data_IF_439082829053
#
_entry.id   IF_439082829053
#
_cell.length_a   1.000
_cell.length_b   1.000
_cell.length_c   1.000
_cell.angle_alpha   90.00
_cell.angle_beta   90.00
_cell.angle_gamma   90.00
#
_symmetry.space_group_name_H-M   'P 1'
#
loop_
_entity.id
_entity.type
_entity.pdbx_description
1 polymer ?
#
# COMPACT_ATOMS: atom_id res chain seq x y z
N UNK A 1 14.10 -3.90 5.11
CA UNK A 1 12.96 -3.91 5.74
C UNK A 1 11.78 -3.07 4.59
N UNK A 2 10.74 -3.44 4.55
CA UNK A 2 9.68 -2.92 3.67
C UNK A 2 8.65 -2.63 4.66
N UNK A 3 7.33 -2.12 4.41
CA UNK A 3 6.48 -1.25 5.04
C UNK A 3 5.57 -1.85 4.05
N UNK A 4 4.25 -2.40 4.60
CA UNK A 4 3.04 -1.88 3.42
C UNK A 4 1.95 -1.39 4.05
N UNK A 5 0.91 -1.12 3.38
CA UNK A 5 -0.05 -0.23 3.74
C UNK A 5 -1.02 -0.36 2.89
N UNK A 6 -2.32 0.25 2.65
CA UNK A 6 -3.36 0.03 1.46
C UNK A 6 -4.35 1.51 1.66
N UNK A 7 -4.67 2.69 0.70
CA UNK A 7 -5.19 3.07 1.15
C UNK A 7 -6.06 3.32 -0.17
N UNK A 8 -7.87 3.71 0.25
CA UNK A 8 -8.75 3.46 -0.83
C UNK A 8 -8.81 5.00 -1.06
N UNK A 9 -9.08 5.58 -2.09
CA UNK A 9 -9.46 6.52 -2.98
C UNK A 9 -10.77 6.11 -3.73
N UNK A 10 -11.50 7.59 -3.30
CA UNK A 10 -12.65 7.73 -4.26
C UNK A 10 -12.75 7.98 -5.57
N UNK A 11 -13.87 7.50 -6.62
CA UNK A 11 -13.00 7.76 -7.62
C UNK A 11 -14.40 9.04 -7.82
N UNK A 12 -13.53 10.16 -9.37
CA UNK A 12 -14.66 10.88 -9.90
C UNK A 12 -15.59 10.15 -11.11
N UNK A 13 -16.30 11.19 -10.97
CA UNK A 13 -17.52 11.02 -12.60
C UNK A 13 -16.90 10.28 -13.81
N UNK A 14 -15.72 11.12 -14.19
CA UNK A 14 -15.12 9.90 -14.92
C UNK A 14 -14.26 9.05 -15.20
N UNK A 15 -13.94 8.26 -13.74
CA UNK A 15 -13.65 7.25 -13.50
C UNK A 15 -14.40 5.88 -13.60
N UNK A 16 -14.00 5.16 -14.75
CA UNK A 16 -14.88 3.57 -14.77
C UNK A 16 -14.86 2.63 -13.99
N UNK A 17 -13.77 1.87 -13.91
CA UNK A 17 -13.73 1.04 -13.65
C UNK A 17 -13.44 1.73 -11.13
N UNK A 18 -14.47 0.68 -10.59
CA UNK A 18 -14.53 0.80 -8.99
C UNK A 18 -14.94 -0.22 -8.54
N UNK A 19 -14.54 -0.54 -7.26
CA UNK A 19 -15.10 -1.08 -6.41
C UNK A 19 -16.17 -0.43 -5.05
N UNK A 20 -16.05 -1.25 -4.06
CA UNK A 20 -16.35 -0.53 -2.93
C UNK A 20 -15.91 -0.81 -1.73
N UNK A 21 -15.06 -0.64 -1.06
CA UNK A 21 -14.66 -0.55 0.35
C UNK A 21 -15.35 -0.13 1.47
N UNK A 22 -16.05 -1.68 1.99
CA UNK A 22 -17.20 -1.21 2.79
C UNK A 22 -16.85 -0.90 4.47
N UNK A 23 -15.73 -0.89 4.66
CA UNK A 23 -14.78 -0.70 5.98
C UNK A 23 -13.91 0.88 6.27
N UNK A 24 -13.86 1.21 4.78
CA UNK A 24 -13.92 2.53 4.82
C UNK A 24 -14.84 3.10 4.39
N UNK A 25 -16.01 2.78 3.80
CA UNK A 25 -16.80 3.46 3.15
C UNK A 25 -16.26 4.13 1.88
N UNK A 26 -15.79 3.58 0.92
CA UNK A 26 -15.41 4.17 -0.48
C UNK A 26 -15.50 3.36 -1.04
N UNK A 27 -16.34 4.08 -2.21
CA UNK A 27 -16.24 4.00 -3.79
C UNK A 27 -15.46 4.49 -4.65
N UNK A 28 -14.29 3.43 -5.16
CA UNK A 28 -13.30 3.30 -6.01
C UNK A 28 -11.91 2.57 -5.83
N UNK A 29 -10.82 3.18 -5.91
CA UNK A 29 -9.84 2.10 -5.87
C UNK A 29 -8.87 2.04 -4.87
N UNK A 30 -8.09 1.13 -5.10
CA UNK A 30 -7.38 0.95 -3.75
C UNK A 30 -5.55 0.73 -4.31
N UNK A 31 -5.25 1.63 -3.46
CA UNK A 31 -3.63 1.80 -3.79
C UNK A 31 -3.06 0.97 -2.90
N UNK A 32 -2.35 0.07 -3.39
CA UNK A 32 -1.49 -1.21 -2.13
C UNK A 32 -0.42 -0.58 -2.50
N UNK A 33 0.70 -0.46 -1.58
CA UNK A 33 2.35 0.04 -1.46
C UNK A 33 3.38 -0.58 -0.43
N UNK A 34 4.46 -0.87 -1.19
CA UNK A 34 5.61 -1.35 -0.15
C UNK A 34 6.93 -0.04 0.08
N UNK A 35 6.42 0.57 0.84
CA UNK A 35 8.02 1.53 0.76
C UNK A 35 9.01 0.98 2.28
N UNK A 36 10.29 1.61 1.97
CA UNK A 36 11.30 1.07 2.92
C UNK A 36 11.48 2.08 3.83
N UNK A 37 11.79 2.11 4.87
CA UNK A 37 12.28 2.95 6.08
C UNK A 37 12.15 4.48 5.75
N UNK A 38 12.55 4.89 4.70
CA UNK A 38 12.50 6.62 3.94
C UNK A 38 11.32 7.00 3.55
N UNK A 39 10.46 5.52 3.10
CA UNK A 39 9.61 6.17 2.74
C UNK A 39 9.41 6.03 0.78
N UNK A 40 10.55 5.63 0.46
CA UNK A 40 10.67 5.20 -0.94
C UNK A 40 10.00 3.72 -1.44
N UNK A 41 9.44 4.26 -2.70
CA UNK A 41 8.34 3.08 -2.83
C UNK A 41 9.17 1.96 -3.73
N UNK A 42 8.85 0.51 -2.95
CA UNK A 42 9.42 -0.45 -3.89
C UNK A 42 8.42 -1.40 -4.72
N UNK A 43 7.24 -1.20 -4.83
CA UNK A 43 6.12 -1.94 -5.43
C UNK A 43 4.93 -1.23 -5.05
N UNK A 44 4.10 -0.70 -6.27
CA UNK A 44 2.66 -0.73 -6.10
C UNK A 44 1.81 -1.39 -6.97
N UNK A 45 0.57 -1.34 -6.82
CA UNK A 45 -0.18 -1.75 -7.04
C UNK A 45 -1.88 -0.86 -7.06
N UNK A 46 -2.73 -1.10 -8.25
CA UNK A 46 -3.96 -0.13 -7.63
C UNK A 46 -4.96 -1.68 -8.61
N UNK A 47 -5.91 -1.60 -6.87
CA UNK A 47 -6.86 -2.29 -7.19
C UNK A 47 -8.51 -1.89 -7.48
N UNK A 48 -9.93 -2.23 -7.85
CA UNK A 48 -10.64 -1.85 -7.27
C UNK A 48 -11.06 -1.85 -5.47
N UNK A 49 -11.82 -1.06 -4.89
CA UNK A 49 -11.61 -1.12 -3.76
C UNK A 49 -12.45 -2.17 -2.66
N UNK A 50 -13.17 -2.62 -3.38
CA UNK A 50 -13.56 -4.04 -3.11
C UNK A 50 -12.71 -4.95 -2.63
N UNK A 51 -11.08 -5.15 -3.32
CA UNK A 51 -10.21 -6.38 -3.06
C UNK A 51 -10.20 -5.86 -1.74
N UNK A 52 -9.25 -7.15 -1.18
CA UNK A 52 -8.90 -6.97 1.02
C UNK A 52 -7.30 -6.11 0.49
N UNK A 53 -7.34 -5.54 1.57
CA UNK A 53 -5.98 -5.51 1.70
C UNK A 53 -4.55 -6.53 1.81
N UNK A 54 -5.33 -7.94 1.95
CA UNK A 54 -4.35 -8.52 2.60
C UNK A 54 -3.96 -9.29 1.17
N UNK A 55 -5.59 -9.64 0.14
CA UNK A 55 -5.39 -9.79 -1.11
C UNK A 55 -4.50 -9.03 -2.31
N UNK A 56 -4.66 -7.46 -2.58
CA UNK A 56 -4.07 -6.57 -3.13
C UNK A 56 -2.54 -6.46 -2.46
N UNK A 57 -2.11 -6.96 -0.74
CA UNK A 57 -0.98 -6.33 -0.70
C UNK A 57 -0.10 -8.22 -1.34
N UNK A 58 -1.06 -9.61 -1.29
CA UNK A 58 -0.33 -10.82 -2.05
C UNK A 58 -0.51 -10.63 -3.43
N UNK A 59 -1.26 -10.01 -4.17
CA UNK A 59 -0.79 -9.57 -5.79
C UNK A 59 0.12 -8.95 -5.63
N UNK A 60 0.23 -7.44 -5.17
CA UNK A 60 1.27 -6.75 -5.22
C UNK A 60 2.82 -7.11 -5.33
N UNK A 61 2.62 -8.26 -3.94
CA UNK A 61 4.49 -8.70 -3.59
C UNK A 61 4.59 -9.61 -4.99
N UNK A 62 3.20 -10.64 -5.29
CA UNK A 62 3.90 -11.51 -7.01
C UNK A 62 3.96 -10.67 -7.69
N UNK A 63 3.42 -9.77 -8.45
CA UNK A 63 3.80 -8.74 -9.56
C UNK A 63 5.10 -8.02 -9.47
N UNK A 64 5.85 -7.82 -8.09
CA UNK A 64 7.18 -7.37 -8.01
C UNK A 64 8.42 -8.01 -7.36
N UNK A 65 8.17 -9.37 -7.47
CA UNK A 65 8.94 -10.34 -6.76
C UNK A 65 10.70 -9.80 -6.88
N UNK A 66 11.40 -9.13 -7.90
CA UNK A 66 12.52 -8.64 -8.57
C UNK A 66 12.94 -7.78 -7.20
N UNK A 67 11.77 -6.77 -7.28
CA UNK A 67 11.74 -5.55 -6.60
C UNK A 67 12.17 -6.02 -4.99
N UNK A 68 11.30 -6.85 -4.70
CA UNK A 68 11.04 -7.07 -3.45
C UNK A 68 12.27 -8.43 -2.51
N UNK A 69 12.70 -8.91 -3.70
CA UNK A 69 14.08 -10.01 -3.30
C UNK A 69 14.67 -9.94 -2.13
N UNK A 70 15.06 -8.68 -2.19
CA UNK A 70 15.81 -8.12 -1.37
C UNK A 70 15.72 -7.57 0.26
N UNK A 71 14.18 -8.21 0.33
CA UNK A 71 13.13 -7.86 1.62
C UNK A 71 13.95 -8.77 2.90
N UNK A 72 13.92 -8.91 3.50
CA UNK A 72 14.08 -9.79 4.80
C UNK A 72 13.36 -9.48 6.09
N UNK A 73 12.69 -8.57 6.35
CA UNK A 73 11.50 -7.88 7.11
C UNK A 73 10.25 -7.26 6.38
N UNK A 74 9.08 -7.60 6.79
CA UNK A 74 7.74 -6.89 6.43
C UNK A 74 7.06 -6.05 7.60
N UNK A 75 6.89 -4.89 7.72
CA UNK A 75 5.86 -4.40 8.54
C UNK A 75 4.75 -4.09 8.23
N UNK A 76 3.77 -4.77 9.12
CA UNK A 76 2.29 -4.63 8.43
C UNK A 76 1.38 -4.24 9.51
N UNK A 77 0.15 -3.61 9.09
CA UNK A 77 -0.73 -2.93 10.47
C UNK A 77 -1.76 -4.73 10.97
N UNK A 78 -2.76 -3.87 12.11
CA UNK A 78 -3.32 -5.31 12.17
C UNK A 78 -4.25 -5.89 11.57
N UNK A 79 -4.16 -5.32 10.29
CA UNK A 79 -5.56 -5.28 9.01
C UNK A 79 -4.81 -6.86 8.52
N UNK A 80 -4.14 -7.03 8.63
CA UNK A 80 -3.20 -7.89 7.81
C UNK A 80 -2.67 -9.16 8.89
N UNK A 81 -3.46 -9.44 10.32
CA UNK A 81 -2.95 -10.21 11.04
C UNK A 81 -3.31 -11.45 10.70
N UNK A 82 -2.69 -12.42 10.82
CA UNK A 82 -3.21 -13.64 11.05
C UNK A 82 -2.05 -14.77 9.87
N UNK A 83 -2.24 -16.23 10.17
CA UNK A 83 -0.90 -16.72 10.05
C UNK A 83 -1.15 -17.03 8.87
N UNK A 84 -2.48 -17.05 7.85
CA UNK A 84 -2.19 -16.87 6.32
C UNK A 84 -1.85 -15.96 5.02
N UNK A 85 -1.42 -14.95 6.02
CA UNK A 85 -1.16 -13.57 5.36
C UNK A 85 0.61 -13.86 5.31
N UNK A 86 0.94 -14.23 6.35
CA UNK A 86 2.35 -14.10 7.33
C UNK A 86 3.13 -15.77 5.83
N UNK A 87 1.89 -16.66 6.08
CA UNK A 87 2.83 -18.19 5.41
C UNK A 87 2.82 -17.64 3.85
N UNK A 88 1.53 -16.81 3.53
CA UNK A 88 1.63 -16.24 1.74
C UNK A 88 3.17 -15.60 1.54
N UNK A 89 3.29 -14.59 2.33
CA UNK A 89 4.50 -14.08 1.85
C UNK A 89 5.58 -14.90 2.53
N UNK A 90 5.80 -16.04 3.05
CA UNK A 90 6.79 -16.66 2.93
C UNK A 90 6.99 -17.83 2.04
N UNK A 91 5.64 -18.20 1.43
CA UNK A 91 5.69 -18.82 0.23
C UNK A 91 6.13 -18.24 -0.89
N UNK A 92 5.80 -16.78 -1.26
CA UNK A 92 6.54 -16.17 -2.16
C UNK A 92 7.95 -15.86 -2.04
N UNK A 93 8.44 -14.87 -1.40
CA UNK A 93 9.44 -14.29 -0.94
C UNK A 93 10.58 -15.04 -0.79
N UNK A 94 10.17 -16.49 0.16
CA UNK A 94 11.07 -17.08 1.11
C UNK A 94 10.96 -17.09 2.53
N UNK A 95 11.31 -18.06 3.21
CA UNK A 95 11.41 -18.74 4.79
C UNK A 95 12.16 -17.51 5.16
N UNK A 96 13.24 -16.78 5.00
CA UNK A 96 13.95 -15.99 5.37
C UNK A 96 12.92 -14.69 6.00
N UNK A 97 11.84 -14.16 5.26
CA UNK A 97 11.21 -13.06 5.27
C UNK A 97 10.11 -12.88 6.95
N UNK A 98 10.44 -12.12 7.76
CA UNK A 98 10.00 -11.95 8.55
C UNK A 98 8.71 -11.20 8.34
N UNK A 99 7.77 -11.43 8.74
CA UNK A 99 6.58 -10.95 8.63
C UNK A 99 6.24 -10.42 10.34
N UNK A 100 6.02 -8.86 10.46
CA UNK A 100 5.93 -7.92 11.84
C UNK A 100 4.26 -7.11 11.53
N UNK A 101 3.66 -8.22 12.26
CA UNK A 101 1.91 -7.22 12.56
C UNK A 101 2.37 -6.47 13.73
N UNK A 102 2.07 -4.82 13.43
CA UNK A 102 1.99 -4.17 14.18
C UNK A 102 0.80 -3.64 14.95
N UNK A 103 0.54 -4.17 15.92
CA UNK A 103 -1.05 -4.12 16.75
C UNK A 103 -1.11 -2.62 17.02
N UNK A 104 -2.46 -1.89 17.06
CA UNK A 104 -2.31 -1.03 18.32
C UNK A 104 -2.60 -1.84 19.72
N UNK A 105 -1.66 -2.08 20.44
CA UNK A 105 -1.75 -2.50 22.11
C UNK A 105 -2.43 -1.07 22.66
N UNK A 106 -3.17 -1.75 23.49
CA UNK A 106 -3.82 -0.82 24.57
C UNK A 106 -4.54 1.11 24.09
N UNK A 107 -5.40 1.31 24.65
CA UNK A 107 -6.19 2.37 24.52
C UNK A 107 -5.66 3.62 25.06
N UNK A 108 -5.03 3.02 26.34
CA UNK A 108 -4.49 4.23 27.17
C UNK A 108 -3.18 4.50 26.96
N UNK A 109 -2.17 3.97 26.12
CA UNK A 109 -0.62 4.14 26.05
C UNK A 109 -0.28 4.94 24.76
N UNK A 110 0.24 6.00 23.99
CA UNK A 110 0.94 6.18 23.21
C UNK A 110 1.87 5.85 22.61
N UNK A 111 2.12 4.70 22.12
CA UNK A 111 2.97 4.05 21.52
C UNK A 111 3.25 4.44 20.44
N UNK A 112 4.48 5.10 19.91
CA UNK A 112 4.96 5.37 18.61
C UNK A 112 5.08 4.48 17.97
N UNK A 113 4.36 3.72 17.26
CA UNK A 113 4.26 2.72 16.31
C UNK A 113 5.63 2.82 15.57
N UNK A 114 6.56 1.48 15.49
CA UNK A 114 7.84 1.93 14.77
C UNK A 114 7.53 1.87 13.36
N UNK A 115 7.65 3.25 12.46
CA UNK A 115 7.94 3.58 11.44
C UNK A 115 6.99 3.66 10.57
N UNK A 116 5.20 2.86 10.99
CA UNK A 116 4.00 3.10 10.21
C UNK A 116 3.94 4.39 9.68
N UNK A 117 4.28 5.52 10.25
CA UNK A 117 4.27 6.68 9.81
C UNK A 117 4.86 7.20 8.54
N UNK A 118 5.34 5.80 8.31
CA UNK A 118 6.48 6.39 7.07
C UNK A 118 5.83 5.90 5.54
N UNK A 119 4.68 5.05 5.58
CA UNK A 119 4.04 4.86 4.37
C UNK A 119 2.74 5.84 4.68
N UNK A 120 2.50 5.88 5.75
CA UNK A 120 1.11 7.00 5.44
C UNK A 120 1.55 7.98 5.16
N UNK A 121 3.14 8.63 5.56
CA UNK A 121 3.67 10.04 5.20
C UNK A 121 3.46 9.60 3.85
N UNK A 122 4.03 8.68 3.01
CA UNK A 122 4.38 8.44 1.36
C UNK A 122 2.75 8.66 0.93
N UNK A 123 1.68 8.01 1.63
CA UNK A 123 0.37 8.71 0.86
C UNK A 123 -0.19 10.03 0.70
N UNK A 124 0.40 10.78 2.30
CA UNK A 124 0.20 12.19 2.38
C UNK A 124 1.04 13.10 1.01
N UNK A 125 2.02 12.00 0.53
CA UNK A 125 2.61 12.83 -1.10
C UNK A 125 1.69 12.79 -1.77
N UNK A 126 1.40 11.34 -2.15
CA UNK A 126 0.68 11.57 -3.37
C UNK A 126 -0.97 12.07 -3.32
N UNK A 127 -1.05 12.20 -2.08
CA UNK A 127 -2.79 13.21 -2.42
C UNK A 127 -2.02 14.26 -1.98
N UNK A 128 -1.28 15.29 -2.18
CA UNK A 128 -0.85 16.76 -2.53
C UNK A 128 -0.92 16.69 -3.94
N UNK A 129 -0.84 15.58 -4.90
CA UNK A 129 -0.94 15.29 -6.41
C UNK A 129 -2.26 15.51 -6.63
N UNK A 130 -2.24 17.21 -7.69
CA UNK A 130 -3.81 17.17 -7.70
C UNK A 130 -4.47 16.38 -8.41
N UNK A 131 -4.24 15.62 -9.13
CA UNK A 131 -5.36 14.16 -10.12
C UNK A 131 -5.11 12.97 -9.20
N UNK A 132 -4.62 13.14 -7.76
CA UNK A 132 -4.37 12.12 -6.73
C UNK A 132 -5.69 11.87 -5.77
N UNK A 133 -5.65 12.86 -5.41
CA UNK A 133 -6.82 13.00 -4.38
C UNK A 133 -8.39 12.26 -4.32
N UNK A 134 -8.74 12.30 -5.73
CA UNK A 134 -9.67 11.52 -6.13
C UNK A 134 -9.08 10.52 -7.63
N UNK A 135 -9.73 9.92 -7.65
CA UNK A 135 -9.23 8.27 -9.01
C UNK A 135 -10.01 9.17 -10.01
N UNK A 136 -9.37 10.30 -10.74
CA UNK A 136 -9.68 10.46 -12.27
C UNK A 136 -9.73 9.59 -13.69
N UNK A 137 -8.87 8.57 -13.32
CA UNK A 137 -8.76 7.49 -14.26
C UNK A 137 -9.32 6.57 -14.58
N UNK A 138 -9.55 6.24 -16.42
CA UNK A 138 -10.90 5.69 -16.73
C UNK A 138 -10.46 3.69 -16.22
N UNK A 139 -9.38 3.30 -16.32
CA UNK A 139 -8.85 2.49 -16.06
C UNK A 139 -7.69 2.37 -15.27
N UNK A 140 -7.41 0.86 -14.13
CA UNK A 140 -6.88 0.46 -13.38
C UNK A 140 -5.10 0.79 -13.70
N UNK A 141 -5.31 0.51 -14.57
CA UNK A 141 -3.24 0.70 -15.22
C UNK A 141 -3.52 2.27 -15.64
N UNK A 142 -4.19 3.08 -16.26
CA UNK A 142 -4.09 4.64 -15.90
C UNK A 142 -3.41 5.12 -15.00
N UNK A 143 -4.21 4.36 -13.62
CA UNK A 143 -4.36 4.75 -12.31
C UNK A 143 -3.20 4.62 -11.95
N UNK A 144 -2.64 3.65 -12.35
CA UNK A 144 -1.37 3.01 -11.58
C UNK A 144 -0.38 3.80 -12.25
N UNK A 145 -0.10 4.29 -13.61
CA UNK A 145 0.75 4.79 -14.15
C UNK A 145 0.99 6.42 -13.55
N UNK A 146 -0.59 7.05 -13.24
CA UNK A 146 -0.25 8.47 -12.82
C UNK A 146 0.14 8.62 -11.73
N UNK A 147 0.16 7.07 -10.80
CA UNK A 147 0.74 7.55 -9.29
C UNK A 147 2.06 6.97 -9.41
N UNK A 148 2.51 6.40 -10.54
CA UNK A 148 4.10 6.25 -10.52
C UNK A 148 4.71 7.60 -10.73
N UNK A 149 4.15 8.11 -11.74
CA UNK A 149 4.85 9.49 -12.33
C UNK A 149 4.89 10.19 -10.74
N UNK A 150 3.84 10.45 -9.63
CA UNK A 150 3.87 11.38 -8.45
C UNK A 150 4.37 11.28 -7.94
N UNK A 151 4.47 9.87 -7.86
CA UNK A 151 5.79 9.16 -6.93
C UNK A 151 7.20 9.36 -7.37
N UNK A 152 7.33 9.38 -9.12
CA UNK A 152 8.96 9.86 -9.33
C UNK A 152 9.36 11.30 -8.98
N UNK A 153 8.26 12.14 -9.44
CA UNK A 153 7.90 13.74 -8.96
C UNK A 153 7.91 14.19 -7.62
N UNK A 154 7.63 13.16 -7.02
CA UNK A 154 8.01 12.98 -4.93
C UNK A 154 9.33 12.62 -4.59
N UNK A 155 10.25 11.65 -5.36
CA UNK A 155 11.55 11.40 -5.44
C UNK A 155 12.27 12.64 -6.14
N UNK A 156 12.44 12.71 -7.22
CA UNK A 156 13.01 13.90 -7.58
C UNK A 156 12.89 15.38 -6.81
N UNK A 157 12.36 15.96 -6.18
CA UNK A 157 11.93 16.88 -5.33
C UNK A 157 12.42 16.56 -4.19
N UNK A 158 13.17 15.34 -3.56
CA UNK A 158 13.45 15.44 -2.19
C UNK A 158 15.36 14.83 -2.55
N UNK A 159 15.19 14.13 -3.80
CA UNK A 159 17.19 14.18 -3.60
C UNK A 159 16.82 15.03 -4.80
#
# INVERSE_FOLDING_TARGET
MGIIDAQSVQNADTAEEKGYDGGKKVSGIKRHIVVDTQGLPHAVLITTANVTDRNGAIDMIVLNLDNLSCIEKLLVDGGYSGDNFANAVKEILGSHVDVEVVKRDELHKFVVLPKRWVVERTFGWLDKARRLWKNCERSLHNSLQMTLLALIAVILKRF
#
